data_IF_484566241507
#
_entry.id   IF_484566241507
#
_cell.length_a   1.000
_cell.length_b   1.000
_cell.length_c   1.000
_cell.angle_alpha   90.00
_cell.angle_beta   90.00
_cell.angle_gamma   90.00
#
_symmetry.space_group_name_H-M   'P 1'
#
loop_
_entity.id
_entity.type
_entity.pdbx_description
1 polymer ?
#
# COMPACT_ATOMS: atom_id res chain seq x y z
N UNK A 1 7.38 -13.80 4.05
CA UNK A 1 7.28 -12.81 3.01
C UNK A 1 8.09 -11.81 2.34
N UNK A 2 8.10 -11.11 1.35
CA UNK A 2 9.21 -9.80 1.33
C UNK A 2 8.08 -9.18 1.12
N UNK A 3 8.50 -7.48 0.77
CA UNK A 3 8.15 -6.54 0.54
C UNK A 3 9.31 -5.52 -0.22
N UNK A 4 8.40 -5.04 -1.44
CA UNK A 4 9.23 -3.71 -2.17
C UNK A 4 8.41 -2.34 -2.75
N UNK A 5 8.97 -1.36 -2.41
CA UNK A 5 7.64 -0.40 -3.32
C UNK A 5 8.44 0.92 -4.03
N UNK A 6 7.31 1.24 -4.85
CA UNK A 6 7.83 2.33 -6.03
C UNK A 6 8.39 3.55 -5.38
N UNK A 7 8.46 4.30 -5.97
CA UNK A 7 8.55 5.40 -5.47
C UNK A 7 7.03 6.05 -5.48
N UNK A 8 6.50 6.96 -4.64
CA UNK A 8 5.09 7.40 -4.53
C UNK A 8 5.10 8.54 -6.13
N UNK A 9 3.87 8.72 -5.97
CA UNK A 9 3.49 9.79 -7.18
C UNK A 9 2.42 10.26 -6.76
N UNK A 10 1.94 11.60 -6.96
CA UNK A 10 0.93 12.57 -6.83
C UNK A 10 -0.36 12.57 -7.80
N UNK A 11 -1.32 12.42 -7.69
CA UNK A 11 -2.61 12.85 -8.60
C UNK A 11 -3.63 14.00 -8.19
N UNK A 12 -4.17 14.26 -9.03
CA UNK A 12 -5.39 15.23 -8.75
C UNK A 12 -6.91 14.06 -8.90
N UNK A 13 -7.02 13.13 -9.96
CA UNK A 13 -7.87 12.18 -10.06
C UNK A 13 -7.30 10.53 -9.34
N UNK A 14 -8.45 9.75 -9.17
CA UNK A 14 -7.66 8.05 -9.21
C UNK A 14 -9.10 7.55 -10.04
N UNK A 15 -8.53 6.42 -10.37
CA UNK A 15 -9.98 5.50 -11.15
C UNK A 15 -10.09 4.30 -10.50
N UNK A 16 -10.74 3.79 -9.76
CA UNK A 16 -11.39 2.95 -8.96
C UNK A 16 -12.29 2.20 -9.06
N UNK A 17 -12.43 1.00 -9.57
CA UNK A 17 -13.30 0.46 -10.05
C UNK A 17 -14.45 1.00 -11.22
N UNK A 18 -13.46 1.28 -11.99
CA UNK A 18 -14.02 1.94 -13.21
C UNK A 18 -14.66 3.43 -12.84
N UNK A 19 -14.57 4.61 -11.82
CA UNK A 19 -14.91 5.60 -11.02
C UNK A 19 -13.91 6.36 -11.55
N UNK A 20 -13.97 7.84 -11.67
CA UNK A 20 -12.88 8.68 -11.34
C UNK A 20 -13.30 8.87 -9.63
N UNK A 21 -12.06 8.99 -9.03
CA UNK A 21 -12.39 9.49 -7.53
C UNK A 21 -11.65 10.85 -7.86
N UNK A 22 -11.97 11.99 -6.75
CA UNK A 22 -11.19 13.11 -6.45
C UNK A 22 -10.49 12.84 -5.00
N UNK A 23 -9.80 13.36 -4.35
CA UNK A 23 -8.82 13.56 -3.35
C UNK A 23 -10.41 14.78 -2.41
N UNK A 24 -10.13 14.37 -1.11
CA UNK A 24 -11.31 15.07 -0.10
C UNK A 24 -10.20 15.98 0.38
N UNK A 25 -9.32 16.16 0.38
CA UNK A 25 -8.21 16.88 0.97
C UNK A 25 -7.72 17.72 0.05
N UNK A 26 -6.57 17.16 -0.78
CA UNK A 26 -6.08 17.89 -2.36
C UNK A 26 -5.47 17.08 -2.78
N UNK A 27 -4.86 16.29 -2.76
CA UNK A 27 -4.35 15.32 -3.55
C UNK A 27 -4.29 13.94 -2.98
N UNK A 28 -4.33 12.87 -3.94
CA UNK A 28 -3.54 11.53 -3.91
C UNK A 28 -2.05 11.35 -4.32
N UNK A 29 -2.02 10.65 -3.00
CA UNK A 29 -0.39 9.86 -2.94
C UNK A 29 -0.70 8.36 -3.53
N UNK A 30 -0.21 7.79 -4.68
CA UNK A 30 -0.22 6.63 -5.18
C UNK A 30 1.23 5.58 -5.09
N UNK A 31 1.06 4.49 -4.07
CA UNK A 31 2.45 4.40 -4.36
C UNK A 31 2.23 2.42 -4.45
N UNK A 32 3.27 1.56 -5.65
CA UNK A 32 2.93 0.36 -5.53
C UNK A 32 3.74 -0.16 -5.11
N UNK A 33 2.92 -1.47 -4.33
CA UNK A 33 3.50 -2.37 -2.94
C UNK A 33 3.76 -3.88 -3.95
N UNK A 34 5.30 -4.21 -3.89
CA UNK A 34 5.17 -5.80 -4.23
C UNK A 34 4.79 -6.83 -3.50
N UNK A 35 4.65 -8.02 -3.18
CA UNK A 35 4.49 -8.52 -2.20
C UNK A 35 5.07 -9.92 -2.55
N UNK A 36 6.02 -9.97 -1.75
CA UNK A 36 6.26 -11.78 -2.60
C UNK A 36 5.71 -12.97 -1.66
N UNK A 37 5.57 -13.63 -1.57
CA UNK A 37 5.35 -14.81 -0.62
C UNK A 37 6.03 -15.77 -0.85
N UNK A 38 7.05 -15.83 -0.23
CA UNK A 38 8.35 -16.77 0.36
C UNK A 38 8.41 -17.29 1.73
N UNK A 39 6.71 -17.77 1.88
CA UNK A 39 6.19 -18.77 2.89
C UNK A 39 5.61 -20.19 2.37
N UNK A 40 5.19 -20.63 3.13
CA UNK A 40 4.51 -22.21 2.74
C UNK A 40 3.36 -21.95 2.49
N UNK A 41 2.99 -21.02 3.39
CA UNK A 41 1.04 -20.64 3.33
C UNK A 41 0.59 -19.55 2.96
N UNK A 42 -0.42 -19.65 2.09
CA UNK A 42 -1.19 -18.51 1.69
C UNK A 42 -1.52 -17.69 2.58
N UNK A 43 -1.44 -16.08 1.86
CA UNK A 43 -1.64 -14.72 2.36
C UNK A 43 -2.86 -14.04 1.85
N UNK A 44 -3.85 -14.02 2.65
CA UNK A 44 -5.00 -13.02 2.15
C UNK A 44 -4.74 -11.81 2.69
N UNK A 45 -5.17 -11.13 1.68
CA UNK A 45 -4.93 -9.22 1.54
C UNK A 45 -6.02 -8.70 1.68
N UNK A 46 -6.03 -8.13 2.97
CA UNK A 46 -7.08 -7.06 3.38
C UNK A 46 -7.08 -5.81 3.33
N UNK A 47 -7.67 -4.57 3.06
CA UNK A 47 -7.30 -3.25 3.14
C UNK A 47 -6.71 -2.83 4.08
N UNK A 48 -7.22 -3.09 4.94
CA UNK A 48 -6.94 -3.16 6.43
C UNK A 48 -5.22 -3.01 6.72
N UNK A 49 -4.97 -4.10 6.27
CA UNK A 49 -3.56 -4.70 6.71
C UNK A 49 -2.41 -3.46 6.12
N UNK A 50 -2.77 -2.42 5.49
CA UNK A 50 -1.72 -1.29 4.93
C UNK A 50 -2.26 0.00 5.39
N UNK A 51 -0.95 0.96 5.32
CA UNK A 51 -0.92 2.35 6.58
C UNK A 51 0.83 2.68 5.69
N UNK A 52 0.33 4.27 5.40
CA UNK A 52 1.26 5.07 5.58
C UNK A 52 2.33 6.26 6.38
N UNK A 53 2.94 6.39 6.35
CA UNK A 53 3.51 7.00 7.18
C UNK A 53 4.44 8.26 6.41
N UNK A 54 4.19 9.22 6.68
CA UNK A 54 5.22 11.02 6.23
C UNK A 54 6.28 10.91 6.73
N UNK A 55 7.20 11.82 6.27
CA UNK A 55 8.59 11.99 6.46
C UNK A 55 8.72 12.66 7.72
N UNK A 56 7.44 13.30 8.50
CA UNK A 56 7.82 13.38 9.70
C UNK A 56 7.20 12.18 10.81
N UNK A 57 6.91 10.62 10.11
CA UNK A 57 5.85 10.00 10.92
C UNK A 57 4.62 10.24 11.07
N UNK A 58 4.00 10.88 10.78
CA UNK A 58 2.27 11.28 10.86
C UNK A 58 2.12 9.51 9.67
N UNK A 59 0.87 9.21 10.88
CA UNK A 59 -0.22 8.82 9.75
C UNK A 59 -0.79 9.31 8.62
N UNK A 60 -0.73 8.73 7.43
CA UNK A 60 -1.58 9.15 6.01
C UNK A 60 -2.30 8.30 5.48
N UNK A 61 -3.99 8.95 5.78
CA UNK A 61 -5.07 7.90 5.72
C UNK A 61 -4.75 7.28 4.30
N UNK A 62 -5.13 5.51 4.28
CA UNK A 62 -5.29 5.16 2.88
C UNK A 62 -6.38 4.66 2.74
N UNK A 63 -6.99 5.40 1.32
CA UNK A 63 -8.54 5.60 1.23
C UNK A 63 -8.90 4.47 0.13
N UNK A 64 -7.79 4.49 -0.25
CA UNK A 64 -8.11 2.59 -1.78
C UNK A 64 -6.97 2.06 -1.80
N UNK A 65 -7.46 0.46 -1.57
CA UNK A 65 -6.07 -0.45 -1.50
C UNK A 65 -6.64 -0.85 -3.05
N UNK A 66 -6.18 -1.16 -4.05
CA UNK A 66 -6.18 -2.35 -5.38
C UNK A 66 -5.15 -3.34 -5.24
N UNK A 67 -5.22 -4.80 -5.81
CA UNK A 67 -4.47 -6.09 -5.91
C UNK A 67 -5.20 -7.08 -7.39
N UNK A 68 -4.60 -7.30 -8.08
CA UNK A 68 -5.38 -8.10 -9.57
C UNK A 68 -5.72 -9.27 -8.46
N UNK A 69 -5.52 -10.20 -7.59
CA UNK A 69 -6.00 -10.66 -6.59
C UNK A 69 -5.61 -10.67 -5.19
N UNK A 70 -6.70 -10.97 -4.37
CA UNK A 70 -6.24 -10.83 -2.32
C UNK A 70 -5.82 -12.01 -2.11
N UNK A 71 -5.47 -13.35 -2.75
CA UNK A 71 -4.87 -14.36 -2.10
C UNK A 71 -3.36 -14.58 -3.30
N UNK A 72 -2.57 -14.31 -2.45
CA UNK A 72 -0.88 -14.62 -2.56
C UNK A 72 -0.61 -15.70 -2.19
N UNK A 73 -0.17 -17.11 -3.11
CA UNK A 73 0.22 -18.62 -3.02
C UNK A 73 1.55 -18.57 -2.85
N UNK A 74 2.04 -19.63 -2.07
CA UNK A 74 3.51 -19.76 -2.09
C UNK A 74 4.47 -19.82 -3.19
N UNK A 75 5.13 -18.54 -3.25
CA UNK A 75 6.10 -18.52 -4.37
C UNK A 75 5.50 -18.06 -5.41
N UNK A 76 4.58 -16.63 -5.10
CA UNK A 76 3.80 -15.53 -5.77
C UNK A 76 4.41 -14.72 -5.58
N UNK A 77 3.68 -13.66 -6.41
CA UNK A 77 4.46 -12.32 -6.31
C UNK A 77 2.83 -11.24 -6.59
N UNK A 78 2.53 -10.20 -5.75
CA UNK A 78 1.56 -9.52 -6.47
C UNK A 78 1.84 -8.33 -5.85
N UNK A 79 1.23 -7.12 -6.90
CA UNK A 79 1.56 -5.56 -7.15
C UNK A 79 0.37 -5.07 -5.99
N UNK A 80 0.18 -4.23 -5.04
CA UNK A 80 -0.93 -3.66 -4.23
C UNK A 80 -0.72 -2.28 -4.84
N UNK A 81 -1.49 -1.70 -5.21
CA UNK A 81 -1.65 -0.01 -5.49
C UNK A 81 -2.70 0.16 -4.48
N UNK A 82 -1.83 1.60 -3.75
CA UNK A 82 -2.02 2.11 -2.52
C UNK A 82 -2.29 3.48 -2.35
N UNK A 83 -3.97 4.04 -2.35
CA UNK A 83 -3.77 5.27 -2.55
C UNK A 83 -4.19 6.05 -1.69
N UNK A 84 -3.69 7.10 -0.64
CA UNK A 84 -3.53 8.08 0.13
C UNK A 84 -4.49 9.13 -0.35
N UNK A 85 -5.10 9.81 0.81
CA UNK A 85 -5.37 11.32 0.57
C UNK A 85 -4.96 11.90 1.58
N UNK A 86 -4.16 12.69 0.92
CA UNK A 86 -3.46 14.10 1.51
C UNK A 86 -3.30 15.37 0.82
N UNK A 87 -3.03 16.82 2.17
CA UNK A 87 -2.75 17.93 1.86
C UNK A 87 -1.19 17.85 0.61
N UNK A 88 -1.49 19.29 -0.18
CA UNK A 88 -0.36 19.39 -0.91
C UNK A 88 0.66 19.27 -0.12
N UNK A 89 1.82 18.60 -0.81
CA UNK A 89 3.50 18.62 -0.17
C UNK A 89 3.37 17.62 0.53
N UNK A 90 2.60 16.78 0.87
CA UNK A 90 3.17 15.52 1.92
C UNK A 90 3.87 15.00 1.26
N UNK A 91 4.53 14.35 1.61
CA UNK A 91 5.38 13.06 0.68
C UNK A 91 5.58 11.67 1.71
N UNK A 92 5.12 10.65 1.09
CA UNK A 92 5.26 9.43 1.80
C UNK A 92 6.58 8.75 1.94
N UNK A 93 7.35 8.42 3.10
CA UNK A 93 8.16 7.74 3.86
C UNK A 93 8.65 6.18 3.88
N UNK A 94 7.11 5.67 4.01
CA UNK A 94 7.21 4.28 4.70
C UNK A 94 6.03 4.00 4.56
N UNK A 95 5.35 2.65 4.16
CA UNK A 95 4.42 1.98 4.05
C UNK A 95 5.01 0.81 4.98
N UNK A 96 3.58 0.78 5.56
CA UNK A 96 3.95 -0.84 6.50
C UNK A 96 2.39 -1.48 6.00
N UNK A 97 2.83 -2.72 5.96
CA UNK A 97 2.06 -4.19 6.61
C UNK A 97 1.75 -5.08 7.29
N UNK A 98 0.58 -5.27 8.15
CA UNK A 98 0.22 -6.10 8.91
C UNK A 98 -0.51 -7.02 8.60
N UNK A 99 -0.09 -8.12 8.60
CA UNK A 99 -0.96 -9.81 8.00
C UNK A 99 -0.52 -10.92 9.10
N UNK A 100 -1.92 -11.43 9.68
CA UNK A 100 -1.52 -12.72 10.31
C UNK A 100 -0.64 -13.70 9.80
N UNK A 101 -0.54 -13.88 8.60
CA UNK A 101 0.44 -14.99 7.83
C UNK A 101 1.48 -13.93 7.04
N UNK A 102 1.60 -13.43 6.48
CA UNK A 102 2.52 -12.59 5.73
C UNK A 102 3.61 -12.42 6.79
N UNK A 103 3.19 -11.81 7.90
CA UNK A 103 4.05 -11.12 8.64
C UNK A 103 3.97 -11.43 10.32
N UNK A 104 3.25 -12.67 10.31
CA UNK A 104 3.33 -13.55 11.58
C UNK A 104 2.46 -12.57 12.38
N UNK A 105 1.83 -11.00 11.71
CA UNK A 105 0.78 -10.45 12.77
C UNK A 105 1.61 -9.21 13.23
N UNK A 106 2.63 -8.73 12.90
CA UNK A 106 3.92 -7.78 13.02
C UNK A 106 3.48 -6.76 12.16
N UNK A 107 3.43 -5.33 12.38
CA UNK A 107 3.96 -4.82 11.79
C UNK A 107 5.39 -4.62 10.91
N UNK A 108 5.77 -4.68 9.67
CA UNK A 108 6.77 -4.65 8.80
C UNK A 108 6.48 -3.36 7.52
N UNK A 109 7.57 -2.37 8.05
CA UNK A 109 7.70 -1.22 7.12
C UNK A 109 8.68 -1.45 6.37
N UNK A 110 8.25 -0.35 5.08
CA UNK A 110 9.60 -0.84 4.28
C UNK A 110 9.38 1.09 3.62
N UNK A 111 10.37 1.05 3.38
CA UNK A 111 10.82 3.04 2.79
C UNK A 111 9.74 2.74 1.41
N UNK A 112 9.52 3.79 0.95
CA UNK A 112 9.15 4.60 0.00
C UNK A 112 10.08 4.11 -1.16
N UNK A 113 9.58 3.86 -2.44
CA UNK A 113 11.00 3.38 -3.31
C UNK A 113 12.05 2.70 -3.36
N UNK A 114 12.04 1.75 -2.50
CA UNK A 114 12.58 0.59 -2.33
C UNK A 114 12.76 -0.74 -2.73
#
# INVERSE_FOLDING_TARGET
>A
MTLSSSTPRTASTFEFEGEEKKPQLDTFIILELTITNNLDDTIDLADADFAFYDTSGNDVHVSYVTAPQQEILPGDSVPVTLVGDAESGVTVAEVEMTDPVGTGGNPVKVPAGS
#
